data_IF_238306815195
#
_entry.id   IF_238306815195
#
_cell.length_a   1.000
_cell.length_b   1.000
_cell.length_c   1.000
_cell.angle_alpha   90.00
_cell.angle_beta   90.00
_cell.angle_gamma   90.00
#
_symmetry.space_group_name_H-M   'P 1'
#
loop_
_entity.id
_entity.type
_entity.pdbx_description
1 polymer ?
#
# COMPACT_ATOMS: atom_id res chain seq x y z
N UNK A 1 32.17 23.19 -53.49
CA UNK A 1 31.18 23.38 -52.05
C UNK A 1 30.24 22.98 -51.94
N UNK A 2 30.21 21.92 -50.92
CA UNK A 2 29.52 20.73 -50.48
C UNK A 2 30.02 19.98 -49.97
N UNK A 3 30.82 19.76 -48.61
CA UNK A 3 31.08 18.53 -48.28
C UNK A 3 30.04 18.36 -47.20
N UNK A 4 29.35 17.41 -47.31
CA UNK A 4 28.54 16.09 -46.11
C UNK A 4 29.20 15.89 -45.36
N UNK A 5 29.73 16.55 -44.25
CA UNK A 5 30.55 15.82 -42.82
C UNK A 5 28.87 14.56 -42.47
N UNK A 6 28.89 13.23 -42.18
CA UNK A 6 28.10 12.48 -41.93
C UNK A 6 28.91 12.43 -40.10
N UNK A 7 27.65 13.01 -39.11
CA UNK A 7 28.24 12.60 -37.90
C UNK A 7 27.57 11.33 -37.44
N UNK A 8 29.07 10.54 -37.06
CA UNK A 8 28.38 9.19 -36.45
C UNK A 8 28.53 9.66 -35.27
N UNK A 9 27.38 9.55 -34.20
CA UNK A 9 27.68 9.69 -32.85
C UNK A 9 27.62 7.96 -32.46
N UNK A 10 28.18 8.20 -30.89
CA UNK A 10 28.11 6.82 -30.60
C UNK A 10 26.25 6.61 -30.56
N UNK A 11 25.98 5.43 -30.55
CA UNK A 11 24.28 5.14 -29.99
C UNK A 11 24.40 4.69 -29.09
N UNK A 12 22.95 4.88 -28.55
CA UNK A 12 22.91 4.44 -27.16
C UNK A 12 23.15 3.23 -26.64
N UNK A 13 24.30 3.50 -25.16
CA UNK A 13 25.07 2.35 -24.85
C UNK A 13 23.92 0.98 -24.11
N UNK A 14 24.26 0.10 -25.15
CA UNK A 14 23.02 -1.10 -24.71
C UNK A 14 23.67 -1.66 -23.68
N UNK A 15 22.36 -1.61 -22.78
CA UNK A 15 22.30 -2.29 -21.60
C UNK A 15 22.70 -3.80 -21.53
N UNK A 16 22.81 -3.81 -20.01
CA UNK A 16 23.44 -5.30 -19.99
C UNK A 16 22.05 -6.58 -20.21
N UNK A 17 21.06 -6.02 -20.36
CA UNK A 17 19.90 -7.20 -20.46
C UNK A 17 19.62 -7.20 -22.23
N UNK A 18 19.71 -5.79 -22.74
CA UNK A 18 19.67 -5.65 -24.22
C UNK A 18 20.15 -6.41 -25.00
N UNK A 19 21.61 -7.01 -24.57
CA UNK A 19 21.76 -8.26 -25.56
C UNK A 19 21.48 -9.72 -25.12
N UNK A 20 20.71 -9.81 -24.32
CA UNK A 20 19.85 -11.36 -23.84
C UNK A 20 18.57 -11.01 -24.58
N UNK A 21 17.81 -12.44 -25.30
CA UNK A 21 16.64 -12.51 -25.96
C UNK A 21 15.52 -11.99 -24.46
N UNK A 22 14.35 -11.86 -24.98
CA UNK A 22 13.51 -12.27 -23.99
C UNK A 22 13.71 -13.78 -23.32
N UNK A 23 13.46 -14.96 -23.76
CA UNK A 23 13.94 -16.40 -23.27
C UNK A 23 14.80 -16.60 -22.56
N UNK A 24 16.02 -15.63 -22.90
CA UNK A 24 17.31 -15.57 -22.30
C UNK A 24 17.25 -14.94 -20.54
N UNK A 25 17.02 -14.09 -20.89
CA UNK A 25 16.30 -12.74 -19.57
C UNK A 25 15.29 -13.80 -18.57
N UNK A 26 14.28 -14.06 -19.13
CA UNK A 26 13.20 -15.01 -18.62
C UNK A 26 13.76 -16.48 -17.44
N UNK A 27 14.77 -16.79 -18.55
CA UNK A 27 15.65 -18.14 -17.85
C UNK A 27 16.14 -17.17 -16.87
N UNK A 28 17.51 -16.51 -16.84
CA UNK A 28 18.19 -15.83 -16.12
C UNK A 28 17.28 -15.32 -14.67
N UNK A 29 16.33 -14.28 -15.22
CA UNK A 29 15.24 -14.39 -13.70
C UNK A 29 15.22 -15.36 -13.02
N UNK A 30 13.99 -16.82 -13.67
CA UNK A 30 14.35 -17.89 -12.95
C UNK A 30 15.34 -18.24 -12.26
N UNK A 31 16.18 -18.40 -12.70
CA UNK A 31 17.01 -18.97 -12.02
C UNK A 31 18.07 -18.10 -10.85
N UNK A 32 17.63 -16.53 -10.87
CA UNK A 32 18.26 -15.44 -9.89
C UNK A 32 16.97 -15.68 -8.54
N UNK A 33 15.52 -15.65 -8.82
CA UNK A 33 14.64 -16.47 -7.87
C UNK A 33 15.38 -17.62 -6.87
N UNK A 34 15.53 -18.93 -8.01
CA UNK A 34 15.71 -20.05 -6.78
C UNK A 34 17.00 -19.88 -6.55
N UNK A 35 17.87 -18.58 -6.38
CA UNK A 35 19.19 -18.63 -5.84
C UNK A 35 18.63 -17.63 -4.70
N UNK A 36 17.64 -16.70 -5.17
CA UNK A 36 17.17 -15.98 -3.78
C UNK A 36 16.45 -16.65 -2.95
N UNK A 37 15.28 -17.84 -3.27
CA UNK A 37 15.22 -18.49 -2.44
C UNK A 37 15.90 -19.07 -1.82
N UNK A 38 16.45 -20.10 -2.08
CA UNK A 38 17.71 -20.91 -1.30
C UNK A 38 18.66 -20.51 -0.72
N UNK A 39 18.64 -18.66 -0.58
CA UNK A 39 19.85 -18.66 0.28
C UNK A 39 18.80 -17.81 1.43
N UNK A 40 17.91 -17.78 1.53
CA UNK A 40 16.73 -17.33 2.70
C UNK A 40 16.33 -18.75 3.05
N UNK A 41 16.65 -19.81 2.34
CA UNK A 41 16.79 -20.70 3.11
C UNK A 41 17.70 -21.59 3.92
N UNK A 42 18.35 -21.00 4.03
CA UNK A 42 19.51 -21.85 4.46
C UNK A 42 19.38 -21.89 5.89
N UNK A 43 20.29 -22.47 6.76
CA UNK A 43 20.25 -23.25 8.13
C UNK A 43 20.78 -22.43 8.82
N UNK A 44 21.49 -21.00 8.03
CA UNK A 44 22.11 -19.93 9.07
C UNK A 44 21.09 -19.01 9.09
N UNK A 45 19.83 -18.98 8.14
CA UNK A 45 19.39 -18.28 8.24
C UNK A 45 17.87 -18.03 8.96
N UNK A 46 17.77 -19.17 9.54
CA UNK A 46 16.57 -19.98 9.93
C UNK A 46 15.71 -19.26 10.69
N UNK A 47 16.39 -18.53 11.61
CA UNK A 47 16.06 -17.69 12.66
C UNK A 47 15.00 -16.12 12.15
N UNK A 48 15.87 -15.86 11.01
CA UNK A 48 15.18 -14.89 10.25
C UNK A 48 13.55 -15.29 9.97
N UNK A 49 13.92 -16.30 9.18
CA UNK A 49 12.47 -17.04 8.83
C UNK A 49 11.46 -17.05 9.97
N UNK A 50 11.95 -17.68 10.81
CA UNK A 50 10.94 -17.59 12.13
C UNK A 50 10.62 -16.43 12.80
N UNK A 51 11.46 -15.26 13.10
CA UNK A 51 10.86 -14.06 13.17
C UNK A 51 9.67 -13.45 12.15
N UNK A 52 10.41 -13.77 10.90
CA UNK A 52 9.50 -13.28 9.57
C UNK A 52 8.28 -13.91 9.47
N UNK A 53 8.11 -15.54 9.88
CA UNK A 53 7.03 -16.15 10.28
C UNK A 53 6.13 -15.96 11.78
N UNK A 54 6.32 -15.72 12.50
CA UNK A 54 5.56 -14.75 13.37
C UNK A 54 5.39 -13.68 13.67
N UNK A 55 6.02 -12.41 12.96
CA UNK A 55 5.46 -11.61 12.11
C UNK A 55 4.30 -11.41 11.38
N UNK A 56 4.40 -12.55 10.48
CA UNK A 56 2.87 -12.73 9.53
C UNK A 56 1.59 -12.71 9.93
N UNK A 57 2.15 -13.86 11.14
CA UNK A 57 1.19 -14.54 11.76
C UNK A 57 0.45 -13.50 12.93
N UNK A 58 1.24 -12.35 13.22
CA UNK A 58 0.54 -11.63 14.15
C UNK A 58 -0.06 -10.51 13.51
N UNK A 59 0.66 -10.23 12.05
CA UNK A 59 -0.36 -9.37 11.23
C UNK A 59 -1.16 -9.74 10.19
N UNK A 60 -1.61 -11.30 10.62
CA UNK A 60 -3.18 -11.94 9.94
C UNK A 60 -3.60 -11.78 10.57
N UNK A 61 -3.36 -12.20 12.37
CA UNK A 61 -4.24 -12.04 13.04
C UNK A 61 -4.70 -10.48 13.51
N UNK A 62 -4.78 -9.59 13.22
CA UNK A 62 -4.54 -8.15 13.16
C UNK A 62 -5.53 -7.50 12.38
N UNK A 63 -5.08 -7.80 10.85
CA UNK A 63 -5.87 -7.31 10.07
C UNK A 63 -7.11 -8.31 9.60
N UNK A 64 -7.42 -9.03 9.87
CA UNK A 64 -8.94 -9.94 9.90
C UNK A 64 -9.01 -9.82 8.14
N UNK A 65 -7.85 -10.44 7.52
CA UNK A 65 -8.22 -9.87 6.03
C UNK A 65 -7.82 -11.26 5.37
N UNK A 66 -7.57 -12.54 6.05
CA UNK A 66 -7.51 -13.65 5.84
C UNK A 66 -8.74 -14.14 6.07
N UNK A 67 -9.13 -15.17 5.12
CA UNK A 67 -10.32 -15.56 5.44
C UNK A 67 -10.74 -16.76 6.19
N UNK A 68 -11.98 -16.99 6.83
CA UNK A 68 -12.45 -17.83 8.39
C UNK A 68 -11.60 -18.91 8.31
N UNK A 69 -10.06 -18.53 9.56
CA UNK A 69 -9.36 -19.49 9.82
C UNK A 69 -10.07 -20.88 9.86
N UNK A 70 -11.02 -21.05 10.27
CA UNK A 70 -11.37 -22.16 11.11
C UNK A 70 -11.87 -23.23 9.95
N UNK A 71 -11.24 -23.41 9.24
CA UNK A 71 -11.67 -24.29 7.56
C UNK A 71 -10.46 -24.82 7.49
N UNK A 72 -9.16 -23.55 7.53
CA UNK A 72 -7.98 -23.95 6.77
C UNK A 72 -7.19 -25.49 7.47
N UNK A 73 -6.79 -26.75 6.83
CA UNK A 73 -5.42 -27.62 7.56
C UNK A 73 -4.40 -26.77 7.84
N UNK A 74 -4.28 -26.85 9.26
CA UNK A 74 -3.13 -26.50 9.93
C UNK A 74 -1.61 -26.39 9.80
N UNK A 75 -1.31 -27.55 8.69
CA UNK A 75 -0.11 -28.11 8.21
C UNK A 75 -0.08 -27.20 6.89
N UNK A 76 -1.16 -27.10 6.29
CA UNK A 76 -1.29 -26.03 5.03
C UNK A 76 -1.56 -24.25 5.00
N UNK A 77 -1.42 -24.37 6.54
CA UNK A 77 -1.47 -22.99 7.08
C UNK A 77 0.05 -22.55 7.86
N UNK A 78 0.52 -23.87 7.76
CA UNK A 78 1.57 -23.19 8.47
C UNK A 78 3.00 -23.50 7.22
N UNK A 79 2.51 -24.08 6.18
CA UNK A 79 2.85 -23.81 4.63
C UNK A 79 2.99 -22.67 4.50
N UNK A 80 1.64 -22.27 3.82
CA UNK A 80 1.32 -20.85 3.28
C UNK A 80 2.51 -19.89 4.08
N UNK A 81 1.79 -19.91 5.32
CA UNK A 81 2.93 -18.90 6.41
C UNK A 81 4.56 -18.65 6.28
N UNK A 82 4.64 -19.91 5.52
CA UNK A 82 6.27 -20.14 6.19
C UNK A 82 7.00 -19.13 4.34
N UNK A 83 5.98 -19.44 3.21
CA UNK A 83 6.27 -19.60 1.90
C UNK A 83 6.15 -17.85 2.08
N UNK A 84 4.96 -17.11 2.27
CA UNK A 84 5.04 -15.71 2.69
C UNK A 84 6.63 -15.65 3.35
N UNK A 85 6.37 -16.05 4.20
CA UNK A 85 7.42 -15.11 5.12
C UNK A 85 8.92 -15.45 4.17
N UNK A 86 9.18 -16.15 3.51
CA UNK A 86 10.73 -15.99 2.45
C UNK A 86 10.12 -15.58 1.43
N UNK A 87 8.74 -15.08 0.95
CA UNK A 87 8.90 -14.19 -0.38
C UNK A 87 9.02 -12.70 0.32
N UNK A 88 8.64 -12.24 1.77
CA UNK A 88 8.93 -11.26 2.12
C UNK A 88 9.92 -10.67 2.27
N UNK A 89 10.92 -11.46 2.98
CA UNK A 89 12.67 -11.61 3.34
C UNK A 89 13.24 -11.07 2.01
N UNK A 90 12.73 -12.09 0.21
CA UNK A 90 13.44 -11.93 -0.43
C UNK A 90 13.68 -10.33 -1.34
N UNK A 91 11.33 -10.03 -1.11
CA UNK A 91 11.15 -9.53 -2.08
C UNK A 91 10.33 -7.81 -1.56
N UNK A 92 10.34 -8.36 -0.17
CA UNK A 92 9.34 -6.65 0.18
C UNK A 92 9.80 -6.38 1.54
N UNK A 93 10.39 -7.17 2.18
CA UNK A 93 11.05 -7.02 3.52
C UNK A 93 10.39 -6.51 4.60
N UNK A 94 10.65 -6.38 6.08
CA UNK A 94 10.02 -5.42 7.22
C UNK A 94 11.12 -3.87 6.74
N UNK A 95 10.08 -3.39 6.97
CA UNK A 95 11.03 -1.80 6.79
C UNK A 95 11.91 -1.62 8.32
N UNK A 96 11.56 -2.21 9.28
CA UNK A 96 12.39 -2.09 10.73
C UNK A 96 13.51 -3.05 10.27
N UNK A 97 13.74 -3.73 9.08
CA UNK A 97 14.93 -4.06 9.72
C UNK A 97 15.90 -4.57 8.22
N UNK A 98 15.32 -3.43 7.79
CA UNK A 98 16.24 -2.55 6.14
C UNK A 98 16.27 -3.37 5.28
N UNK A 99 14.85 -3.88 4.88
CA UNK A 99 14.27 -4.00 4.02
C UNK A 99 14.81 -5.42 3.23
N UNK A 100 14.11 -5.80 1.86
CA UNK A 100 14.54 -7.08 1.09
C UNK A 100 15.99 -7.49 0.69
N UNK A 101 15.92 -8.66 0.61
CA UNK A 101 17.15 -9.43 -0.08
C UNK A 101 17.36 -9.02 -1.01
N UNK A 102 16.56 -8.53 -2.01
CA UNK A 102 16.78 -7.89 -3.56
C UNK A 102 17.18 -5.88 -3.04
N UNK A 103 16.93 -5.46 -2.42
CA UNK A 103 17.36 -3.69 -1.87
C UNK A 103 18.29 -4.19 -1.21
N UNK A 104 19.20 -5.13 -0.66
CA UNK A 104 20.23 -5.42 0.48
C UNK A 104 21.30 -5.64 -0.70
N UNK A 105 21.24 -6.52 -1.64
CA UNK A 105 21.93 -6.73 -3.10
C UNK A 105 22.10 -5.78 -4.26
N UNK A 106 21.26 -4.43 -3.99
CA UNK A 106 21.50 -3.54 -4.78
C UNK A 106 22.31 -2.23 -3.79
N UNK A 107 22.74 -2.51 -2.56
CA UNK A 107 23.26 -1.29 -1.81
C UNK A 107 22.65 -0.07 -1.19
N UNK A 108 20.79 -0.60 -0.93
CA UNK A 108 19.87 -0.12 -0.19
C UNK A 108 19.47 0.08 0.77
N UNK A 109 20.40 -1.26 1.59
CA UNK A 109 19.77 -1.22 3.04
C UNK A 109 20.54 -0.46 3.87
N UNK A 110 20.25 0.61 4.73
CA UNK A 110 20.59 1.51 5.85
C UNK A 110 21.62 0.44 7.10
N UNK A 111 22.51 0.98 7.30
CA UNK A 111 23.04 -0.10 8.39
C UNK A 111 22.05 0.35 9.51
N UNK A 112 21.63 -0.89 9.66
CA UNK A 112 20.33 -1.30 10.80
C UNK A 112 20.80 -2.60 11.73
N UNK A 113 20.22 -3.40 12.27
CA UNK A 113 20.60 -4.30 12.93
C UNK A 113 20.28 -5.60 12.03
N UNK A 114 21.07 -6.39 12.02
CA UNK A 114 21.08 -7.76 11.13
C UNK A 114 19.79 -8.81 11.32
N UNK A 115 19.00 -8.80 10.63
CA UNK A 115 18.33 -9.75 10.31
C UNK A 115 18.39 -11.12 10.07
N UNK A 116 19.62 -11.37 9.82
CA UNK A 116 20.15 -12.85 9.76
C UNK A 116 20.21 -13.05 8.27
N UNK A 117 20.11 -12.07 7.06
CA UNK A 117 19.81 -12.48 5.89
C UNK A 117 20.85 -12.05 5.63
N UNK A 118 22.21 -11.60 5.45
CA UNK A 118 22.92 -10.72 5.16
C UNK A 118 23.30 -11.59 3.45
N UNK A 119 23.44 -10.57 2.35
CA UNK A 119 23.79 -11.48 1.29
C UNK A 119 25.21 -12.10 1.26
N UNK A 120 25.66 -12.27 2.19
CA UNK A 120 27.13 -12.81 1.84
C UNK A 120 27.23 -14.17 1.31
N UNK A 121 27.98 -13.83 0.43
CA UNK A 121 28.39 -15.26 -0.72
C UNK A 121 27.15 -15.25 -2.15
N UNK A 122 26.29 -13.86 -2.29
CA UNK A 122 25.72 -14.21 -3.51
C UNK A 122 26.67 -12.63 -4.32
N UNK A 123 27.45 -13.42 -4.99
CA UNK A 123 27.62 -12.56 -6.31
C UNK A 123 26.63 -12.55 -7.43
N UNK A 124 27.16 -11.15 -7.72
CA UNK A 124 25.46 -10.95 -9.31
C UNK A 124 26.77 -10.44 -9.88
N UNK A 125 26.95 -10.99 -11.31
CA UNK A 125 27.07 -10.34 -12.74
C UNK A 125 26.00 -8.48 -12.72
N UNK A 126 26.45 -8.45 -13.45
CA UNK A 126 25.85 -6.84 -14.61
C UNK A 126 24.58 -7.13 -14.60
N UNK A 127 24.38 -8.19 -15.35
CA UNK A 127 22.79 -8.91 -16.16
C UNK A 127 21.96 -9.17 -14.86
N UNK A 128 22.12 -9.99 -13.99
CA UNK A 128 21.74 -10.37 -12.27
C UNK A 128 21.41 -8.94 -11.82
N UNK A 129 22.47 -8.08 -11.66
CA UNK A 129 21.87 -6.76 -10.91
C UNK A 129 20.99 -6.09 -12.05
N UNK A 130 21.34 -5.75 -13.40
CA UNK A 130 19.89 -5.63 -14.07
C UNK A 130 18.22 -6.05 -13.89
N UNK A 131 18.47 -7.00 -13.87
CA UNK A 131 16.74 -7.91 -13.11
C UNK A 131 16.67 -7.31 -12.33
N UNK A 132 17.78 -7.50 -10.84
CA UNK A 132 16.82 -6.75 -9.58
C UNK A 132 16.83 -5.44 -9.66
N UNK A 133 17.30 -4.22 -10.16
CA UNK A 133 16.82 -2.93 -10.20
C UNK A 133 15.36 -3.08 -10.94
N UNK A 134 14.58 -3.79 -11.78
CA UNK A 134 13.52 -4.21 -12.12
C UNK A 134 12.37 -4.80 -10.69
N UNK A 135 13.37 -5.11 -9.77
CA UNK A 135 12.40 -5.82 -8.69
C UNK A 135 12.31 -5.36 -7.67
N UNK A 136 12.98 -4.03 -7.58
CA UNK A 136 13.93 -3.25 -6.53
C UNK A 136 12.35 -2.51 -5.86
N UNK A 137 11.15 -2.78 -6.49
CA UNK A 137 9.58 -2.38 -5.87
C UNK A 137 9.10 -3.65 -5.17
N UNK A 138 9.62 -4.84 -5.45
CA UNK A 138 9.15 -6.25 -4.77
C UNK A 138 8.35 -6.55 -5.84
N UNK A 139 7.97 -6.38 -7.10
CA UNK A 139 6.86 -6.67 -8.10
C UNK A 139 5.81 -6.32 -7.70
N UNK A 140 4.50 -7.40 -7.93
CA UNK A 140 3.07 -7.09 -8.11
C UNK A 140 2.93 -8.58 -6.81
N UNK A 141 2.45 -8.41 -5.62
CA UNK A 141 1.83 -9.13 -5.02
C UNK A 141 0.40 -9.15 -4.97
N UNK A 142 -0.27 -9.85 -5.24
CA UNK A 142 -2.13 -9.68 -5.45
C UNK A 142 -2.68 -11.36 -5.50
N UNK A 143 -3.89 -10.89 -5.46
CA UNK A 143 -4.93 -11.79 -5.71
C UNK A 143 -5.17 -11.32 -7.28
N UNK A 144 -5.35 -12.60 -8.39
CA UNK A 144 -5.15 -12.76 -9.33
C UNK A 144 -6.47 -13.51 -9.93
N UNK A 145 -7.25 -13.43 -11.16
CA UNK A 145 -8.15 -14.44 -11.67
C UNK A 145 -7.30 -14.52 -12.98
N UNK A 146 -6.98 -15.90 -13.21
CA UNK A 146 -6.75 -15.97 -14.54
C UNK A 146 -7.44 -15.93 -15.97
N UNK A 147 -7.41 -15.12 -16.64
CA UNK A 147 -8.67 -14.98 -17.53
C UNK A 147 -8.25 -15.20 -18.82
N UNK A 148 -7.01 -15.97 -19.17
CA UNK A 148 -6.85 -16.50 -20.37
C UNK A 148 -5.16 -17.13 -20.49
N UNK A 149 -5.13 -17.67 -21.63
CA UNK A 149 -3.84 -18.89 -21.44
C UNK A 149 -3.50 -18.70 -23.43
N UNK A 150 -2.26 -17.83 -23.32
CA UNK A 150 -1.71 -17.73 -24.62
C UNK A 150 -0.58 -17.74 -24.60
N UNK A 151 -0.02 -18.87 -25.75
CA UNK A 151 1.16 -19.70 -25.60
C UNK A 151 1.83 -19.84 -24.87
N UNK A 152 2.83 -19.55 -23.94
CA UNK A 152 3.58 -19.96 -23.13
C UNK A 152 3.24 -18.83 -21.85
N UNK A 153 2.03 -18.19 -21.80
CA UNK A 153 2.06 -17.36 -20.82
C UNK A 153 0.39 -17.46 -20.21
N UNK A 154 0.25 -17.04 -19.29
CA UNK A 154 -1.04 -16.77 -18.55
C UNK A 154 -1.35 -15.48 -18.64
N UNK A 155 -2.70 -14.88 -18.92
CA UNK A 155 -2.86 -13.78 -18.77
C UNK A 155 -3.86 -13.30 -17.14
N UNK A 156 -3.38 -12.53 -16.19
CA UNK A 156 -3.90 -12.78 -14.96
C UNK A 156 -4.43 -11.12 -14.72
N UNK A 157 -5.79 -11.11 -14.18
CA UNK A 157 -6.02 -10.01 -13.96
C UNK A 157 -6.31 -9.71 -12.78
N UNK A 158 -5.41 -8.60 -12.26
CA UNK A 158 -4.63 -8.37 -10.60
C UNK A 158 -6.51 -8.03 -9.94
N UNK A 159 -7.15 -8.51 -9.08
CA UNK A 159 -8.33 -7.60 -8.42
C UNK A 159 -8.29 -6.75 -7.37
N UNK A 160 -6.48 -6.36 -7.05
CA UNK A 160 -6.63 -5.10 -6.37
C UNK A 160 -5.66 -4.28 -7.24
N UNK A 161 -5.68 -3.94 -8.20
CA UNK A 161 -5.16 -2.69 -9.54
C UNK A 161 -6.05 -2.86 -10.77
N UNK A 162 -7.07 -4.08 -10.83
CA UNK A 162 -7.18 -4.32 -12.09
C UNK A 162 -6.82 -4.03 -13.63
N UNK A 163 -5.37 -4.45 -13.37
CA UNK A 163 -4.29 -4.76 -14.33
C UNK A 163 -4.30 -5.70 -14.87
N UNK A 164 -4.25 -6.33 -16.23
CA UNK A 164 -3.60 -7.33 -16.84
C UNK A 164 -2.35 -7.40 -16.90
N UNK A 165 -1.88 -8.67 -16.31
CA UNK A 165 -0.57 -9.28 -15.95
C UNK A 165 -0.19 -10.71 -17.18
N UNK A 166 0.69 -10.60 -18.49
CA UNK A 166 0.95 -11.64 -19.32
C UNK A 166 2.37 -12.13 -18.17
N UNK A 167 1.75 -13.31 -17.88
CA UNK A 167 3.04 -13.92 -17.06
C UNK A 167 3.17 -15.39 -17.66
N UNK A 168 4.78 -15.52 -17.97
CA UNK A 168 5.52 -16.38 -18.76
C UNK A 168 5.44 -17.62 -17.72
N UNK A 169 4.88 -18.67 -18.51
CA UNK A 169 4.69 -19.98 -17.65
C UNK A 169 5.32 -20.93 -17.79
N UNK A 170 5.90 -21.07 -18.82
CA UNK A 170 7.20 -21.87 -19.63
C UNK A 170 6.64 -23.13 -19.88
N UNK A 171 7.49 -24.09 -19.79
CA UNK A 171 7.30 -25.24 -19.12
C UNK A 171 7.95 -25.71 -17.23
N UNK A 172 7.50 -24.81 -16.84
CA UNK A 172 8.00 -24.90 -15.24
C UNK A 172 6.56 -26.07 -14.79
N UNK A 173 7.22 -26.43 -13.36
CA UNK A 173 6.36 -26.70 -12.51
C UNK A 173 4.94 -26.18 -12.18
N UNK A 174 4.96 -24.44 -12.13
CA UNK A 174 3.80 -23.64 -12.58
C UNK A 174 3.39 -24.00 -13.64
N UNK A 175 2.93 -24.70 -14.34
CA UNK A 175 1.88 -25.24 -15.72
C UNK A 175 1.43 -26.94 -14.56
N UNK A 176 2.63 -27.25 -14.02
CA UNK A 176 1.48 -28.41 -13.21
C UNK A 176 0.53 -27.71 -12.24
N UNK A 177 0.67 -26.95 -11.82
CA UNK A 177 -0.63 -25.70 -11.14
C UNK A 177 -1.59 -24.86 -12.17
N UNK A 178 -2.52 -26.38 -12.24
CA UNK A 178 -3.80 -25.94 -13.52
C UNK A 178 -4.45 -25.29 -12.86
N UNK A 179 -3.54 -23.64 -13.79
CA UNK A 179 -4.06 -22.53 -14.46
C UNK A 179 -4.89 -22.15 -15.42
N UNK A 180 -6.47 -22.55 -14.85
CA UNK A 180 -7.80 -22.70 -15.63
C UNK A 180 -8.13 -21.09 -15.52
N UNK A 181 -8.86 -20.64 -16.85
CA UNK A 181 -9.38 -19.59 -16.93
C UNK A 181 -10.47 -19.59 -15.97
N UNK A 182 -10.68 -18.32 -15.03
CA UNK A 182 -12.11 -18.33 -13.94
C UNK A 182 -11.10 -18.44 -12.47
N UNK A 183 -10.04 -19.31 -12.56
CA UNK A 183 -9.84 -19.70 -11.21
C UNK A 183 -9.01 -18.46 -10.48
N UNK A 184 -9.41 -18.55 -9.58
CA UNK A 184 -8.19 -17.42 -8.43
C UNK A 184 -7.15 -18.01 -7.86
N UNK A 185 -5.94 -17.03 -8.10
CA UNK A 185 -4.94 -17.72 -7.43
C UNK A 185 -4.15 -16.42 -6.67
N UNK A 186 -3.54 -16.37 -5.93
CA UNK A 186 -2.64 -15.50 -4.73
C UNK A 186 -0.81 -16.00 -5.10
N UNK A 187 -0.15 -14.70 -5.34
CA UNK A 187 1.41 -14.76 -5.70
C UNK A 187 1.84 -13.51 -5.92
N UNK A 188 3.24 -13.58 -5.89
CA UNK A 188 4.04 -12.29 -6.52
C UNK A 188 4.76 -12.57 -8.15
N UNK A 189 4.12 -11.41 -8.89
CA UNK A 189 4.80 -11.70 -10.18
C UNK A 189 6.07 -10.44 -10.14
N UNK A 190 6.95 -11.14 -10.89
CA UNK A 190 8.40 -9.72 -10.89
C UNK A 190 8.44 -9.29 -12.61
N UNK A 191 8.27 -8.50 -12.71
CA UNK A 191 9.15 -7.50 -14.42
C UNK A 191 10.04 -8.32 -14.76
N UNK A 192 10.20 -9.10 -16.33
CA UNK A 192 11.30 -9.25 -17.05
C UNK A 192 11.20 -8.63 -18.04
N UNK A 193 11.67 -7.56 -18.73
CA UNK A 193 10.94 -6.48 -19.73
C UNK A 193 9.63 -6.59 -20.06
N UNK A 194 9.47 -7.07 -21.48
CA UNK A 194 7.77 -6.74 -21.46
C UNK A 194 7.04 -8.17 -21.00
N UNK A 195 7.94 -8.90 -20.30
CA UNK A 195 7.02 -9.89 -19.39
C UNK A 195 7.27 -9.92 -18.09
N UNK A 196 6.42 -10.69 -17.55
CA UNK A 196 6.24 -10.91 -15.85
C UNK A 196 6.40 -12.33 -15.48
N UNK A 197 7.13 -13.25 -14.41
CA UNK A 197 7.42 -14.15 -13.78
C UNK A 197 6.40 -14.18 -12.40
N UNK A 198 5.97 -15.44 -12.17
CA UNK A 198 6.00 -15.73 -10.61
C UNK A 198 7.37 -15.74 -9.74
N UNK A 199 7.38 -15.68 -8.97
CA UNK A 199 8.75 -15.14 -7.65
C UNK A 199 8.11 -16.91 -7.06
N UNK A 200 7.67 -17.29 -6.88
CA UNK A 200 6.97 -18.70 -6.58
C UNK A 200 5.96 -19.75 -6.94
N UNK A 201 5.73 -20.52 -6.79
CA UNK A 201 4.16 -21.82 -7.14
C UNK A 201 3.19 -20.49 -6.55
N UNK A 202 2.35 -20.27 -7.37
CA UNK A 202 1.10 -19.26 -7.22
C UNK A 202 0.53 -20.35 -5.79
N UNK A 203 -0.42 -19.74 -5.05
CA UNK A 203 -1.68 -20.39 -4.47
C UNK A 203 -2.71 -20.73 -5.14
N UNK A 204 -3.37 -21.13 -5.60
CA UNK A 204 -4.64 -21.70 -6.22
C UNK A 204 -5.72 -21.92 -5.82
N UNK A 205 -6.62 -21.60 -5.73
CA UNK A 205 -8.23 -21.28 -4.86
C UNK A 205 -9.32 -22.26 -5.71
N UNK A 206 -10.18 -22.78 -4.82
CA UNK A 206 -11.28 -23.28 -5.73
C UNK A 206 -12.39 -22.31 -5.66
N UNK A 207 -13.42 -22.67 -6.97
CA UNK A 207 -14.34 -21.84 -7.65
C UNK A 207 -15.04 -20.89 -6.32
N UNK A 208 -15.27 -21.75 -5.29
CA UNK A 208 -16.22 -21.36 -4.30
C UNK A 208 -15.23 -20.59 -3.24
N UNK A 209 -14.38 -20.12 -3.72
CA UNK A 209 -13.21 -19.43 -2.93
C UNK A 209 -13.60 -17.83 -3.14
N UNK A 210 -14.05 -17.63 -4.31
CA UNK A 210 -13.70 -16.96 -5.07
C UNK A 210 -14.51 -15.88 -4.39
N UNK A 211 -15.73 -15.60 -3.77
CA UNK A 211 -16.86 -14.70 -3.14
C UNK A 211 -15.99 -14.35 -2.72
N UNK A 212 -15.30 -15.18 -1.46
CA UNK A 212 -14.40 -15.13 0.24
C UNK A 212 -13.32 -13.69 -0.23
N UNK A 213 -12.32 -13.69 -1.63
CA UNK A 213 -11.29 -13.90 -1.97
C UNK A 213 -11.68 -12.21 -2.56
N UNK A 214 -13.07 -12.09 -3.20
CA UNK A 214 -13.16 -10.64 -3.51
C UNK A 214 -13.68 -9.95 -2.41
N UNK A 215 -14.35 -10.09 -1.69
CA UNK A 215 -14.31 -9.56 -0.02
C UNK A 215 -13.41 -9.24 0.54
N UNK A 216 -12.10 -9.98 0.39
CA UNK A 216 -11.22 -10.15 1.32
C UNK A 216 -10.32 -8.81 0.36
N UNK A 217 -10.33 -8.93 -1.02
CA UNK A 217 -10.03 -7.34 -1.85
C UNK A 217 -9.94 -6.19 -1.51
N UNK A 218 -12.19 -6.33 -1.14
CA UNK A 218 -12.19 -4.77 -1.34
C UNK A 218 -12.45 -4.72 0.30
N UNK A 219 -12.11 -5.46 1.17
CA UNK A 219 -11.58 -5.33 2.62
C UNK A 219 -10.28 -4.35 2.48
N UNK A 220 -9.28 -5.40 2.00
CA UNK A 220 -7.97 -4.33 1.81
C UNK A 220 -8.09 -3.20 1.28
N UNK A 221 -8.63 -3.26 0.12
CA UNK A 221 -8.82 -1.69 -0.70
C UNK A 221 -9.40 -1.05 0.18
N UNK A 222 -10.06 -0.87 0.97
CA UNK A 222 -10.69 0.17 1.67
C UNK A 222 -10.03 0.76 3.27
N UNK A 223 -9.05 -0.40 3.67
CA UNK A 223 -8.15 0.28 4.33
C UNK A 223 -6.65 0.54 4.01
N UNK A 224 -6.45 0.03 2.52
CA UNK A 224 -5.67 0.83 2.00
C UNK A 224 -5.56 0.56 0.80
N UNK A 225 -5.55 2.10 -0.10
CA UNK A 225 -6.42 1.76 -1.76
C UNK A 225 -5.10 1.93 -2.34
N UNK A 226 -3.94 2.08 -1.87
CA UNK A 226 -2.75 2.04 -2.74
C UNK A 226 -2.20 1.39 -3.33
N UNK A 227 -2.28 -0.20 -3.57
CA UNK A 227 -2.32 -1.09 -4.88
C UNK A 227 -3.44 -0.88 -5.91
N UNK A 228 -4.30 -0.17 -5.80
CA UNK A 228 -5.31 0.40 -6.82
C UNK A 228 -4.71 1.42 -7.78
N UNK A 229 -3.83 2.25 -7.10
CA UNK A 229 -3.38 3.38 -7.78
C UNK A 229 -2.15 3.00 -8.56
N UNK A 230 -1.75 2.04 -8.75
CA UNK A 230 -0.85 1.44 -9.74
C UNK A 230 -1.38 1.66 -11.17
N UNK A 231 -3.02 1.33 -11.17
CA UNK A 231 -3.84 1.02 -12.37
C UNK A 231 -4.12 2.67 -12.43
N UNK A 232 -3.41 3.76 -13.64
CA UNK A 232 -3.44 5.47 -13.17
C UNK A 232 -5.08 5.90 -14.33
N UNK A 233 -5.80 4.81 -14.87
CA UNK A 233 -6.95 5.18 -14.72
C UNK A 233 -7.86 5.14 -13.48
N UNK A 234 -7.84 4.17 -12.44
CA UNK A 234 -8.43 3.97 -11.55
C UNK A 234 -7.44 5.18 -10.51
N UNK A 235 -6.43 5.56 -10.08
CA UNK A 235 -5.97 6.65 -9.81
C UNK A 235 -6.72 7.72 -10.32
N UNK A 236 -6.50 8.34 -11.26
CA UNK A 236 -7.75 9.29 -12.15
C UNK A 236 -9.00 9.58 -11.67
N UNK A 237 -9.33 7.89 -11.61
CA UNK A 237 -11.11 7.85 -10.98
C UNK A 237 -11.03 8.30 -9.60
N UNK A 238 -10.03 7.83 -8.64
CA UNK A 238 -9.78 7.97 -7.36
C UNK A 238 -10.06 9.56 -6.81
N UNK A 239 -8.90 10.22 -7.85
CA UNK A 239 -9.00 11.59 -7.83
C UNK A 239 -10.22 12.44 -8.08
N UNK A 240 -10.68 12.08 -9.01
CA UNK A 240 -12.01 13.14 -8.95
C UNK A 240 -12.68 12.96 -8.20
N UNK A 241 -13.45 11.51 -7.88
CA UNK A 241 -14.25 11.00 -6.41
C UNK A 241 -13.96 12.09 -5.26
N UNK A 242 -12.47 12.12 -4.81
CA UNK A 242 -12.39 12.72 -3.68
C UNK A 242 -12.48 13.99 -3.99
N UNK A 243 -12.39 14.50 -4.82
CA UNK A 243 -12.71 16.22 -5.21
C UNK A 243 -13.73 16.64 -5.07
N UNK A 244 -14.97 15.22 -5.59
CA UNK A 244 -16.31 15.43 -5.50
C UNK A 244 -16.73 15.54 -4.17
N UNK A 245 -16.60 14.48 -3.68
CA UNK A 245 -16.83 14.31 -2.49
C UNK A 245 -16.41 15.12 -1.26
N UNK A 246 -14.95 15.89 -1.64
CA UNK A 246 -14.99 16.76 -0.43
C UNK A 246 -15.84 18.39 -1.04
N UNK A 247 -16.28 18.51 -2.03
CA UNK A 247 -17.69 19.78 -2.29
C UNK A 247 -18.72 18.95 -1.94
N UNK A 248 -19.34 17.84 -1.71
CA UNK A 248 -20.63 17.31 -1.47
C UNK A 248 -20.43 17.75 0.06
N UNK A 249 -19.05 17.32 0.54
CA UNK A 249 -19.14 17.17 2.33
C UNK A 249 -19.28 18.61 2.68
N UNK A 250 -18.75 19.70 2.19
CA UNK A 250 -18.73 20.91 2.22
C UNK A 250 -20.26 21.73 2.26
N UNK A 251 -21.06 21.35 0.84
CA UNK A 251 -22.43 21.58 0.62
C UNK A 251 -23.16 21.28 1.54
N UNK A 252 -22.75 19.70 2.46
CA UNK A 252 -23.63 19.10 3.14
C UNK A 252 -24.38 20.08 4.73
N UNK A 253 -22.10 20.59 4.80
CA UNK A 253 -22.41 20.52 6.30
C UNK A 253 -21.82 22.14 6.47
N UNK A 254 -21.11 22.67 5.60
CA UNK A 254 -21.45 24.13 5.38
C UNK A 254 -19.61 24.23 5.73
N UNK A 255 -18.91 23.61 5.92
CA UNK A 255 -17.15 23.35 6.38
C UNK A 255 -16.65 21.94 5.97
N UNK A 256 -15.68 21.88 6.21
CA UNK A 256 -14.36 20.72 6.20
C UNK A 256 -14.19 19.82 7.43
N UNK A 257 -14.89 20.86 8.41
CA UNK A 257 -14.68 19.73 9.71
C UNK A 257 -16.37 19.35 10.23
N UNK A 258 -16.72 18.58 10.95
CA UNK A 258 -17.42 18.40 11.98
C UNK A 258 -17.44 17.92 13.26
N UNK A 259 -17.52 18.93 14.12
CA UNK A 259 -17.17 18.76 15.28
C UNK A 259 -18.14 17.83 16.10
N UNK A 260 -18.66 16.58 17.37
CA UNK A 260 -18.85 16.14 18.15
C UNK A 260 -18.61 15.26 18.80
N UNK A 261 -19.48 14.35 19.85
CA UNK A 261 -20.15 13.38 20.26
C UNK A 261 -19.56 12.55 18.93
N UNK A 262 -19.45 10.97 19.54
CA UNK A 262 -18.81 9.88 19.07
C UNK A 262 -20.48 9.67 17.94
N UNK A 263 -21.47 9.51 18.86
CA UNK A 263 -23.14 9.84 18.14
C UNK A 263 -23.34 10.91 16.95
N UNK A 264 -23.34 12.27 17.43
CA UNK A 264 -23.02 13.16 16.57
C UNK A 264 -22.79 12.85 15.32
N UNK A 265 -20.93 12.70 15.38
CA UNK A 265 -20.54 12.46 14.44
C UNK A 265 -20.94 11.35 13.23
N UNK A 266 -21.41 10.25 13.81
CA UNK A 266 -21.47 8.99 12.87
C UNK A 266 -22.95 9.29 12.39
N UNK A 267 -23.55 10.26 13.43
CA UNK A 267 -24.83 10.40 11.99
C UNK A 267 -24.64 11.26 11.19
N UNK A 268 -23.35 12.53 10.80
CA UNK A 268 -23.25 13.15 10.06
C UNK A 268 -22.49 12.29 8.89
N UNK A 269 -21.32 11.49 9.46
CA UNK A 269 -20.87 10.14 8.63
C UNK A 269 -21.97 9.07 7.66
N UNK A 270 -23.33 8.79 8.47
CA UNK A 270 -24.16 8.08 7.69
C UNK A 270 -25.06 9.31 6.88
N UNK A 271 -25.11 10.59 6.95
CA UNK A 271 -25.54 11.30 5.80
C UNK A 271 -25.04 11.79 4.80
N UNK A 272 -23.82 12.22 4.76
CA UNK A 272 -22.46 11.77 3.79
C UNK A 272 -22.55 10.77 3.17
N UNK A 273 -22.68 9.63 3.74
CA UNK A 273 -22.62 8.26 2.64
C UNK A 273 -23.85 8.47 1.95
N UNK A 274 -25.08 8.83 2.75
CA UNK A 274 -26.54 9.06 1.90
C UNK A 274 -26.23 9.85 0.31
N UNK A 275 -25.07 10.83 0.72
CA UNK A 275 -25.01 12.09 -0.21
C UNK A 275 -24.15 11.78 -1.24
N UNK A 276 -23.42 10.76 -1.24
CA UNK A 276 -22.66 10.17 -2.17
C UNK A 276 -22.59 9.17 -2.78
N UNK A 277 -23.78 8.43 -2.25
CA UNK A 277 -24.62 7.41 -2.58
C UNK A 277 -23.60 6.07 -2.15
N UNK A 278 -22.74 5.90 -1.18
CA UNK A 278 -21.47 4.60 -0.67
C UNK A 278 -22.74 3.66 -0.55
N UNK A 279 -22.02 2.32 -1.26
CA UNK A 279 -22.52 1.05 -0.96
C UNK A 279 -22.08 0.79 0.46
N UNK A 280 -23.79 0.35 0.99
CA UNK A 280 -23.12 0.11 2.77
C UNK A 280 -22.46 -0.98 3.03
N UNK A 281 -22.18 -1.99 2.20
CA UNK A 281 -21.54 -2.62 2.62
C UNK A 281 -19.77 -2.44 2.60
N UNK A 282 -19.67 -1.83 1.58
CA UNK A 282 -18.17 -1.28 1.50
C UNK A 282 -18.19 -0.45 2.77
N UNK A 283 -19.33 0.52 2.80
CA UNK A 283 -19.53 1.91 3.75
C UNK A 283 -19.25 1.38 5.37
N UNK A 284 -19.60 0.03 5.62
CA UNK A 284 -19.38 -0.97 7.02
C UNK A 284 -17.93 -1.35 7.51
N UNK A 285 -16.64 -1.33 6.29
CA UNK A 285 -15.29 -1.43 6.15
C UNK A 285 -14.89 0.32 6.65
N UNK A 286 -15.43 1.40 7.06
CA UNK A 286 -15.23 2.01 7.62
C UNK A 286 -14.32 2.23 9.04
N UNK A 287 -14.65 1.42 9.75
CA UNK A 287 -13.73 0.73 10.75
C UNK A 287 -12.07 1.30 10.53
N UNK A 288 -11.67 1.01 9.79
CA UNK A 288 -10.37 2.00 8.77
C UNK A 288 -10.45 3.47 8.46
N UNK A 289 -11.45 4.10 8.94
CA UNK A 289 -11.51 5.44 8.72
C UNK A 289 -11.03 5.91 9.96
N UNK A 290 -11.35 4.94 11.41
CA UNK A 290 -10.17 5.16 12.40
C UNK A 290 -8.71 5.16 12.28
N UNK A 291 -8.76 5.87 12.42
CA UNK A 291 -7.70 6.33 13.10
C UNK A 291 -7.02 5.95 14.65
N UNK A 292 -7.61 4.53 14.73
CA UNK A 292 -7.22 3.96 16.32
C UNK A 292 -6.16 4.59 17.43
N UNK A 293 -5.07 5.23 16.78
CA UNK A 293 -3.76 5.32 17.45
C UNK A 293 -3.85 6.42 17.79
N UNK A 294 -4.39 6.90 19.15
CA UNK A 294 -4.20 8.04 20.34
C UNK A 294 -5.39 8.29 21.55
N UNK A 295 -5.60 6.94 21.77
CA UNK A 295 -6.31 6.29 23.17
C UNK A 295 -5.00 7.06 24.34
N UNK A 296 -5.28 7.84 25.51
CA UNK A 296 -4.88 7.53 26.66
C UNK A 296 -5.54 6.74 27.05
N UNK A 297 -4.73 5.42 27.62
CA UNK A 297 -5.73 4.59 28.33
C UNK A 297 -6.88 4.42 29.37
N UNK A 298 -7.46 6.07 29.78
CA UNK A 298 -7.48 6.65 29.81
C UNK A 298 -9.35 7.27 29.84
N UNK A 299 -9.35 7.11 28.74
CA UNK A 299 -10.61 7.69 27.90
C UNK A 299 -11.69 7.04 28.53
N UNK A 300 -12.26 8.35 28.77
CA UNK A 300 -13.75 8.05 29.49
C UNK A 300 -14.95 7.40 28.10
N UNK A 301 -16.57 7.43 28.92
CA UNK A 301 -17.24 6.51 27.78
C UNK A 301 -17.12 6.67 26.75
N UNK A 302 -16.88 6.45 25.33
CA UNK A 302 -16.78 7.09 24.23
C UNK A 302 -17.86 8.15 23.91
N UNK A 303 -18.87 8.47 24.38
CA UNK A 303 -20.05 9.27 24.21
C UNK A 303 -19.73 10.90 24.68
N UNK A 304 -18.36 10.51 25.86
CA UNK A 304 -18.13 12.24 26.51
C UNK A 304 -16.62 12.68 25.90
N UNK A 305 -16.08 11.98 25.31
CA UNK A 305 -15.34 12.20 24.10
C UNK A 305 -15.25 13.13 22.58
N UNK A 306 -14.80 14.33 22.64
CA UNK A 306 -15.29 14.98 21.53
C UNK A 306 -14.37 13.82 19.95
N UNK A 307 -15.33 13.73 18.85
CA UNK A 307 -14.55 13.38 17.54
C UNK A 307 -14.89 14.85 16.62
N UNK A 308 -14.21 14.54 15.56
CA UNK A 308 -13.79 15.04 14.32
C UNK A 308 -14.34 14.74 13.22
N UNK A 309 -15.01 14.59 12.25
CA UNK A 309 -15.27 14.13 11.08
C UNK A 309 -14.61 15.19 9.93
N UNK A 310 -13.43 14.84 9.35
CA UNK A 310 -12.92 15.48 8.42
C UNK A 310 -13.06 15.32 7.12
N UNK A 311 -12.74 16.11 6.09
CA UNK A 311 -12.40 15.87 4.52
C UNK A 311 -11.77 16.71 4.03
N UNK A 312 -10.33 16.20 3.49
CA UNK A 312 -9.70 16.63 2.60
C UNK A 312 -10.08 16.78 1.10
N UNK A 313 -9.62 17.71 0.30
CA UNK A 313 -9.52 17.30 -1.09
C UNK A 313 -8.70 16.20 -1.88
N UNK A 314 -7.99 15.66 -0.96
CA UNK A 314 -7.05 14.68 -1.78
C UNK A 314 -7.05 13.02 -0.80
N UNK A 315 -6.59 13.67 0.29
CA UNK A 315 -6.97 12.70 1.57
C UNK A 315 -8.10 12.36 1.91
N UNK A 316 -9.08 12.58 1.83
CA UNK A 316 -10.65 12.19 1.46
C UNK A 316 -11.37 12.11 2.78
N UNK A 317 -11.72 11.42 3.59
CA UNK A 317 -12.89 11.59 4.21
C UNK A 317 -11.55 10.95 5.59
N UNK A 318 -11.97 11.46 6.74
CA UNK A 318 -11.40 11.15 8.07
C UNK A 318 -11.92 11.48 9.44
N UNK A 319 -12.35 10.10 10.26
CA UNK A 319 -12.61 10.53 11.92
C UNK A 319 -11.40 10.65 13.14
N UNK A 320 -11.49 11.90 13.61
CA UNK A 320 -10.25 12.11 14.51
C UNK A 320 -11.02 12.31 15.78
N UNK A 321 -10.32 11.35 16.83
CA UNK A 321 -10.89 11.65 18.78
C UNK A 321 -10.06 12.68 18.83
N UNK A 322 -8.72 13.00 18.24
CA UNK A 322 -7.82 14.07 19.06
C UNK A 322 -7.77 15.30 18.73
N UNK A 323 -9.10 15.49 17.16
CA UNK A 323 -8.83 16.40 16.93
C UNK A 323 -9.23 18.22 17.81
N UNK A 324 -10.07 17.38 18.20
CA UNK A 324 -10.09 18.52 19.48
C UNK A 324 -8.96 19.10 20.56
N UNK A 325 -7.90 18.56 20.79
CA UNK A 325 -7.22 18.42 21.64
C UNK A 325 -5.87 19.53 21.15
N UNK A 326 -6.02 18.90 19.56
CA UNK A 326 -4.97 19.20 18.97
C UNK A 326 -5.12 20.95 17.90
N UNK A 327 -6.85 21.19 18.09
CA UNK A 327 -7.13 22.20 18.09
C UNK A 327 -6.88 23.46 19.14
N UNK A 328 -7.15 22.82 20.23
CA UNK A 328 -6.96 23.77 21.66
C UNK A 328 -5.09 23.66 21.62
N UNK A 329 -4.32 23.29 21.49
CA UNK A 329 -2.74 23.12 21.23
C UNK A 329 -2.38 24.46 20.42
N UNK A 330 -3.58 24.50 19.29
CA UNK A 330 -3.13 25.45 18.15
C UNK A 330 -4.18 27.28 18.41
N UNK A 331 -4.76 26.65 19.72
CA UNK A 331 -6.11 28.21 19.63
C UNK A 331 -5.52 29.14 21.46
N UNK A 332 -5.38 30.45 20.80
CA UNK A 332 -5.00 31.26 22.03
C UNK A 332 -5.36 31.38 23.29
N UNK A 333 -4.63 31.62 24.39
CA UNK A 333 -3.69 32.22 24.53
C UNK A 333 -2.38 30.97 24.50
N UNK A 334 -1.35 31.03 24.14
CA UNK A 334 -0.16 30.02 23.82
C UNK A 334 0.10 30.02 25.41
N UNK A 335 0.12 28.71 25.94
CA UNK A 335 0.38 28.16 27.46
C UNK A 335 1.77 27.33 27.19
N UNK A 336 2.40 27.18 27.97
CA UNK A 336 3.81 26.47 28.72
C UNK A 336 3.66 24.84 28.15
N UNK A 337 2.28 23.73 28.48
CA UNK A 337 2.39 22.80 27.71
C UNK A 337 1.81 22.60 26.54
N UNK A 338 1.54 23.80 25.28
CA UNK A 338 1.56 23.81 24.48
C UNK A 338 2.39 23.70 23.42
N UNK A 339 3.64 23.60 23.19
CA UNK A 339 4.56 23.68 22.45
C UNK A 339 5.73 22.08 23.17
N UNK A 340 5.04 21.47 23.63
CA UNK A 340 5.31 19.98 24.58
C UNK A 340 4.60 19.03 23.50
N UNK A 341 3.14 19.25 23.85
CA UNK A 341 1.97 18.74 23.26
C UNK A 341 1.95 18.48 21.71
N UNK A 342 2.49 19.63 20.89
CA UNK A 342 2.92 19.98 19.53
C UNK A 342 4.30 19.22 18.88
N UNK A 343 4.94 19.43 20.25
CA UNK A 343 6.34 18.44 19.49
C UNK A 343 6.43 17.27 19.43
N UNK A 344 5.66 16.52 20.37
CA UNK A 344 5.29 15.36 20.71
C UNK A 344 4.23 14.89 19.22
N UNK A 345 3.00 15.45 18.83
CA UNK A 345 2.36 15.09 17.35
C UNK A 345 3.56 15.76 16.69
N UNK A 346 4.49 16.37 16.25
CA UNK A 346 5.75 16.50 15.55
C UNK A 346 6.74 15.41 15.77
N UNK A 347 6.70 14.88 16.32
CA UNK A 347 7.67 13.30 16.50
C UNK A 347 7.13 12.26 15.92
N UNK A 348 5.73 12.41 16.12
CA UNK A 348 4.54 11.25 15.25
C UNK A 348 5.04 11.55 13.81
N UNK A 349 5.07 10.08 13.25
CA UNK A 349 5.29 10.10 11.86
C UNK A 349 3.57 9.93 11.02
N UNK A 350 2.76 9.27 11.94
CA UNK A 350 1.17 8.86 11.66
C UNK A 350 0.51 10.13 11.44
N UNK A 351 0.73 11.12 12.72
CA UNK A 351 -0.02 12.35 12.28
C UNK A 351 0.12 12.91 11.47
N UNK A 352 -1.44 13.65 10.72
CA UNK A 352 -1.35 13.83 9.38
C UNK A 352 -1.11 15.45 9.03
N UNK A 353 -0.11 15.70 7.99
CA UNK A 353 0.44 16.68 8.07
C UNK A 353 -0.68 17.75 7.84
N UNK A 354 -1.69 17.50 7.10
CA UNK A 354 -2.93 18.13 6.44
C UNK A 354 -3.26 19.01 7.68
N UNK A 355 -4.03 18.15 8.57
CA UNK A 355 -4.90 18.69 9.78
C UNK A 355 -3.77 19.47 10.72
N UNK A 356 -2.67 19.71 10.68
CA UNK A 356 -1.81 20.43 11.14
C UNK A 356 -1.96 21.72 10.20
N UNK A 357 -1.69 21.65 9.03
CA UNK A 357 -2.09 22.63 7.74
C UNK A 357 -3.28 23.36 8.68
N UNK A 358 -4.84 22.81 8.03
CA UNK A 358 -5.91 23.15 9.00
C UNK A 358 -6.03 24.28 9.89
N UNK A 359 -5.35 23.48 10.79
CA UNK A 359 -5.15 24.17 12.35
C UNK A 359 -4.54 25.39 11.79
N UNK A 360 -3.70 25.72 11.53
CA UNK A 360 -2.60 26.98 10.85
C UNK A 360 -3.49 27.61 10.69
N UNK A 361 -4.17 27.58 9.49
CA UNK A 361 -5.19 28.38 8.54
C UNK A 361 -6.21 28.81 9.64
N UNK A 362 -6.90 27.86 10.33
CA UNK A 362 -7.72 28.57 11.60
C UNK A 362 -7.44 29.21 12.88
N UNK A 363 -5.98 29.06 13.15
CA UNK A 363 -5.59 30.30 14.24
C UNK A 363 -4.29 30.35 14.29
N UNK A 364 -4.12 31.43 13.21
CA UNK A 364 -2.95 32.39 12.73
C UNK A 364 -1.82 32.55 13.96
N UNK A 365 -2.83 33.03 15.09
CA UNK A 365 -2.45 34.26 15.96
C UNK A 365 -0.88 34.46 16.93
N UNK A 366 -0.74 33.01 16.84
CA UNK A 366 0.76 32.71 17.51
C UNK A 366 1.31 31.72 16.81
N UNK A 367 1.20 31.44 15.50
CA UNK A 367 1.77 29.63 15.10
C UNK A 367 3.25 30.02 15.09
N UNK A 368 3.98 31.15 14.72
CA UNK A 368 5.21 31.17 14.97
C UNK A 368 6.39 31.09 16.03
N UNK A 369 5.45 31.36 17.21
CA UNK A 369 5.83 30.91 18.64
C UNK A 369 5.57 29.92 19.12
N UNK A 370 4.63 28.91 18.72
CA UNK A 370 4.04 27.76 18.95
C UNK A 370 4.63 26.72 18.15
N UNK A 371 5.31 27.09 16.94
CA UNK A 371 5.91 25.97 16.34
C UNK A 371 7.25 26.37 16.40
N UNK A 372 7.96 27.92 16.54
CA UNK A 372 9.34 27.77 16.95
C UNK A 372 9.82 26.73 18.02
N UNK A 373 8.89 26.87 19.23
CA UNK A 373 9.00 26.65 20.62
C UNK A 373 9.02 24.94 20.56
N UNK A 374 8.05 24.27 19.77
CA UNK A 374 7.75 23.17 19.53
C UNK A 374 8.56 22.23 18.65
N UNK A 375 9.36 23.08 17.62
CA UNK A 375 10.38 22.49 16.95
C UNK A 375 12.02 22.64 17.35
N UNK A 376 12.46 23.40 18.13
CA UNK A 376 13.04 23.77 18.45
C UNK A 376 14.28 25.07 17.87
N UNK A 377 13.40 25.68 17.07
CA UNK A 377 13.87 26.46 15.84
C UNK A 377 13.39 27.85 16.66
N UNK A 378 13.88 29.02 17.00
CA UNK A 378 14.16 30.19 17.36
C UNK A 378 13.57 31.19 16.19
N UNK A 379 14.16 30.71 15.32
CA UNK A 379 13.86 31.53 14.00
C UNK A 379 13.27 31.15 13.06
N UNK A 380 12.10 30.05 13.45
CA UNK A 380 10.87 29.52 12.89
C UNK A 380 10.09 30.55 12.11
N UNK A 381 9.36 30.92 11.19
CA UNK A 381 7.88 30.72 10.75
C UNK A 381 6.92 30.38 10.03
N UNK A 382 5.99 30.58 10.40
CA UNK A 382 4.83 29.02 9.72
C UNK A 382 4.86 29.62 8.08
N UNK A 383 4.80 31.35 7.97
CA UNK A 383 5.06 31.66 6.67
C UNK A 383 6.15 31.08 5.57
N UNK A 384 7.03 30.93 6.26
CA UNK A 384 8.43 30.66 5.19
C UNK A 384 8.43 29.63 5.48
N UNK A 385 8.68 28.60 6.83
CA UNK A 385 9.08 26.99 6.71
C UNK A 385 7.90 26.25 6.86
N UNK A 386 6.77 26.60 7.39
CA UNK A 386 5.74 25.85 7.42
C UNK A 386 5.35 24.51 6.54
N UNK A 387 5.35 25.00 4.98
CA UNK A 387 5.61 24.13 3.92
C UNK A 387 6.42 23.17 3.85
N UNK A 388 7.52 23.34 4.12
CA UNK A 388 8.87 22.54 4.69
C UNK A 388 8.54 21.48 5.39
N UNK A 389 7.98 21.78 6.77
CA UNK A 389 7.86 21.38 7.85
C UNK A 389 6.95 20.14 7.84
N UNK A 390 5.28 20.31 6.91
CA UNK A 390 5.05 19.49 6.65
C UNK A 390 5.12 18.26 5.52
N UNK A 391 5.87 18.85 4.69
CA UNK A 391 7.10 18.27 3.15
C UNK A 391 7.47 16.93 4.14
N UNK A 392 8.56 17.03 4.95
CA UNK A 392 9.60 16.64 5.69
C UNK A 392 8.81 15.33 6.49
N UNK A 393 7.16 15.85 6.76
CA UNK A 393 6.63 14.96 7.85
C UNK A 393 6.03 13.85 6.44
N UNK A 394 5.65 14.20 5.81
CA UNK A 394 5.06 13.19 4.80
C UNK A 394 5.65 11.96 4.11
N UNK A 395 5.97 11.29 3.58
CA UNK A 395 6.48 9.96 3.15
C UNK A 395 6.27 10.36 1.75
N UNK A 396 7.56 9.89 1.01
CA UNK A 396 7.90 10.87 -0.90
C UNK A 396 6.12 10.18 -1.18
N UNK A 397 6.32 8.32 -0.82
CA UNK A 397 5.12 7.44 -1.31
C UNK A 397 3.85 8.52 -0.62
N UNK A 398 2.16 7.92 -1.30
CA UNK A 398 1.46 8.56 -0.51
C UNK A 398 1.33 9.82 -0.40
N UNK A 399 1.89 10.64 -0.77
CA UNK A 399 2.14 12.41 -0.81
C UNK A 399 0.88 12.82 -1.21
N UNK A 400 0.55 12.37 -2.77
CA UNK A 400 -0.30 12.74 -3.48
C UNK A 400 -1.30 11.50 -4.19
N UNK A 401 -1.14 11.01 -3.47
CA UNK A 401 -2.28 10.05 -3.29
C UNK A 401 -3.64 10.13 -3.10
N UNK A 402 -5.04 9.93 -3.65
CA UNK A 402 -6.09 9.89 -3.07
C UNK A 402 -6.22 9.23 -1.74
N UNK A 403 -6.98 9.53 -1.18
CA UNK A 403 -7.28 8.86 0.44
C UNK A 403 -8.80 7.64 0.12
N UNK A 404 -8.79 7.06 1.12
CA UNK A 404 -9.72 6.03 0.90
C UNK A 404 -11.44 6.55 -0.19
N UNK A 405 -11.01 5.55 -1.01
CA UNK A 405 -12.31 5.69 -2.20
C UNK A 405 -13.06 4.57 -2.14
N UNK A 406 -14.42 4.03 -2.17
CA UNK A 406 -14.54 2.71 -2.65
C UNK A 406 -13.96 1.88 -3.25
N UNK A 407 -13.97 0.97 -3.13
CA UNK A 407 -13.53 -0.03 -4.58
C UNK A 407 -14.46 -0.27 -5.54
N UNK A 408 -15.41 -0.36 -5.44
CA UNK A 408 -16.95 -0.66 -6.44
C UNK A 408 -16.52 0.80 -7.15
N UNK A 409 -16.16 1.84 -6.50
CA UNK A 409 -16.59 3.29 -7.48
C UNK A 409 -15.06 3.47 -8.42
N UNK A 410 -14.38 2.26 -7.88
CA UNK A 410 -12.96 3.09 -8.92
C UNK A 410 -12.21 1.73 -9.53
N UNK A 411 -12.78 0.67 -9.30
CA UNK A 411 -12.66 -0.45 -10.00
C UNK A 411 -13.60 -1.17 -10.82
N UNK A 412 -12.99 -1.54 -12.00
CA UNK A 412 -14.01 -2.07 -13.07
C UNK A 412 -14.54 -3.52 -13.16
N UNK A 413 -13.43 -4.23 -12.80
CA UNK A 413 -14.63 -5.69 -12.56
C UNK A 413 -14.36 -6.21 -10.92
N UNK A 414 -14.51 -5.55 -10.14
CA UNK A 414 -14.73 -5.57 -8.62
C UNK A 414 -16.50 -5.30 -8.33
N UNK A 415 -16.99 -6.29 -8.33
CA UNK A 415 -18.70 -6.14 -8.13
C UNK A 415 -18.66 -5.97 -6.69
N UNK A 416 -19.51 -4.91 -5.88
CA UNK A 416 -19.59 -4.42 -4.60
C UNK A 416 -19.90 -6.07 -4.09
N UNK A 417 -19.66 -6.61 -2.89
CA UNK A 417 -20.38 -7.38 -1.94
C UNK A 417 -21.80 -7.74 -2.06
N UNK A 418 -22.25 -9.15 -2.20
CA UNK A 418 -23.53 -9.00 -2.69
C UNK A 418 -24.52 -9.07 -4.19
N UNK A 419 -22.80 -8.73 -5.26
CA UNK A 419 -23.54 -9.13 -6.67
C UNK A 419 -23.09 -10.71 -7.11
N UNK A 420 -23.94 -11.25 -7.75
CA UNK A 420 -23.38 -12.82 -7.80
C UNK A 420 -22.66 -12.01 -9.42
N UNK A 421 -21.25 -12.98 -9.61
CA UNK A 421 -20.52 -12.57 -10.24
C UNK A 421 -20.71 -13.45 -11.11
N UNK A 422 -22.24 -13.90 -11.88
CA UNK A 422 -22.16 -14.86 -12.73
C UNK A 422 -22.52 -13.34 -14.14
N UNK A 423 -22.69 -12.32 -13.96
CA UNK A 423 -22.91 -11.29 -15.06
C UNK A 423 -21.33 -10.40 -15.40
N UNK A 424 -20.42 -10.83 -14.70
CA UNK A 424 -19.17 -10.16 -15.15
C UNK A 424 -17.71 -11.09 -15.89
N UNK A 425 -18.71 -12.14 -16.72
CA UNK A 425 -17.95 -12.91 -17.23
C UNK A 425 -18.92 -12.91 -18.29
N UNK A 426 -18.02 -12.37 -20.03
CA UNK A 426 -18.41 -12.87 -21.27
C UNK A 426 -18.66 -14.03 -21.57
N UNK A 427 -20.23 -14.73 -21.39
CA UNK A 427 -20.62 -15.52 -22.27
C UNK A 427 -19.83 -16.05 -23.53
N UNK A 428 -19.62 -16.82 -23.38
CA UNK A 428 -18.67 -17.66 -24.85
C UNK A 428 -18.58 -16.75 -26.02
#
# INVERSE_FOLDING_TARGET
MRSTFRSTGPGPAVGPLDRLTLVERLALATRLVHRLVGHVLRAENADAVERQVAYVRSDVLLSGAFLPMDDVDPEQYDEVTRDCATDMLVHAGPRETGGSLVRRLLGEAPAGEDDGTEPAGLLLDDAERAVLQGWRGGGVLGYFIVTDLVDEHAVLHNLEDDLDYRVFTGRSDIRAVALVPGLPLSGRVLPVGEAWIFAATPAVFTPDMIGGIVHGVVGLLASTPCPAYRNPRTLARARELVADHHRAFRDLFGDVVVEGTASHVMDCCLRFKDRIGAPAEEFALLGALRDERWLPDDAADPDDAPFALLHHPVKGLRLLDWYAQLRDVHTAPLQDWKPRRLAQVLADPDAPSWVLALLAERHPDHLDALYAAASGRPGFSWARDGADLLRDREPASGRDEPGIVMASSIMGRVAPPGYEMTDVMPTS
#
